data_IF_814564319756
#
_entry.id   IF_814564319756
#
_cell.length_a   1.000
_cell.length_b   1.000
_cell.length_c   1.000
_cell.angle_alpha   90.00
_cell.angle_beta   90.00
_cell.angle_gamma   90.00
#
_symmetry.space_group_name_H-M   'P 1'
#
loop_
_entity.id
_entity.type
_entity.pdbx_description
1 polymer ?
#
# COMPACT_ATOMS: atom_id res chain seq x y z
N UNK A 1 -14.82 15.17 -4.80
CA UNK A 1 -14.19 13.70 -5.19
C UNK A 1 -14.82 12.92 -4.62
N UNK A 2 -15.07 11.63 -5.23
CA UNK A 2 -16.05 10.41 -3.92
C UNK A 2 -16.06 9.37 -5.19
N UNK A 3 -15.67 8.05 -4.70
CA UNK A 3 -15.94 7.14 -5.10
C UNK A 3 -17.33 6.98 -5.96
N UNK A 4 -17.72 6.16 -6.81
CA UNK A 4 -19.08 5.93 -7.33
C UNK A 4 -20.01 4.84 -6.72
N UNK A 5 -19.18 3.75 -5.84
CA UNK A 5 -19.77 2.86 -5.65
C UNK A 5 -19.09 2.35 -4.49
N UNK A 6 -20.03 1.97 -3.37
CA UNK A 6 -19.37 0.85 -2.21
C UNK A 6 -20.42 -0.24 -2.39
N UNK A 7 -19.39 -1.14 -2.26
CA UNK A 7 -19.74 -2.75 -2.34
C UNK A 7 -18.86 -3.42 -0.57
N UNK A 8 -20.49 -4.45 -0.23
CA UNK A 8 -19.78 -5.36 0.72
C UNK A 8 -19.35 -6.50 0.52
N UNK A 9 -18.05 -7.01 0.44
CA UNK A 9 -17.11 -8.18 -0.01
C UNK A 9 -16.60 -8.91 1.24
N UNK A 10 -17.05 -10.25 0.80
CA UNK A 10 -16.92 -11.48 1.82
C UNK A 10 -15.88 -12.06 1.41
N UNK A 11 -15.00 -11.71 2.80
CA UNK A 11 -13.91 -12.35 2.43
C UNK A 11 -13.57 -13.62 3.15
N UNK A 12 -12.21 -15.19 2.43
CA UNK A 12 -12.71 -16.16 3.04
C UNK A 12 -11.84 -16.11 4.62
N UNK A 13 -11.90 -14.69 4.57
CA UNK A 13 -11.51 -14.91 6.72
C UNK A 13 -11.91 -14.41 7.29
N UNK A 14 -13.51 -14.36 7.17
CA UNK A 14 -14.66 -14.23 7.66
C UNK A 14 -15.31 -12.32 7.88
N UNK A 15 -13.73 -11.45 7.62
CA UNK A 15 -14.04 -10.37 7.13
C UNK A 15 -14.91 -9.55 5.93
N UNK A 16 -15.68 -8.86 6.45
CA UNK A 16 -16.85 -7.88 5.35
C UNK A 16 -16.10 -6.80 5.09
N UNK A 17 -15.62 -6.87 3.82
CA UNK A 17 -14.75 -5.82 3.54
C UNK A 17 -15.32 -4.76 3.07
N UNK A 18 -15.29 -3.07 3.58
CA UNK A 18 -16.02 -1.95 2.90
C UNK A 18 -14.90 -1.64 1.70
N UNK A 19 -15.33 -2.22 -0.13
CA UNK A 19 -14.90 -1.91 -0.73
C UNK A 19 -15.47 -0.64 -1.85
N UNK A 20 -14.92 0.25 -2.26
CA UNK A 20 -14.46 1.04 -2.66
C UNK A 20 -14.45 1.33 -4.29
N UNK A 21 -15.68 1.62 -5.45
CA UNK A 21 -15.03 0.92 -6.69
C UNK A 21 -15.43 2.90 -7.62
N UNK A 22 -14.34 3.42 -8.02
CA UNK A 22 -14.45 4.12 -9.14
C UNK A 22 -14.28 3.74 -10.27
N UNK A 23 -15.50 3.81 -11.19
CA UNK A 23 -15.18 3.97 -12.49
C UNK A 23 -14.97 4.81 -13.84
N UNK A 24 -13.97 3.76 -14.67
CA UNK A 24 -13.46 4.61 -15.77
C UNK A 24 -14.55 5.23 -16.37
N UNK A 25 -13.44 6.42 -17.26
CA UNK A 25 -14.60 6.87 -18.07
C UNK A 25 -14.41 6.49 -19.59
N UNK A 26 -15.54 6.01 -19.88
CA UNK A 26 -15.04 5.32 -21.67
C UNK A 26 -15.21 3.80 -20.91
N UNK A 27 -14.12 2.96 -21.92
CA UNK A 27 -13.88 1.51 -21.48
C UNK A 27 -12.82 1.53 -20.82
N UNK A 28 -12.70 0.53 -20.00
CA UNK A 28 -11.79 0.37 -18.76
C UNK A 28 -10.36 -0.14 -19.53
N UNK A 29 -9.09 0.95 -19.30
CA UNK A 29 -8.27 0.38 -19.97
C UNK A 29 -6.91 -0.79 -19.12
N UNK A 30 -7.21 -0.30 -17.95
CA UNK A 30 -6.29 -1.40 -16.78
C UNK A 30 -7.37 -1.67 -15.61
N UNK A 31 -6.38 -1.61 -14.08
CA UNK A 31 -7.45 -1.50 -12.85
C UNK A 31 -6.26 -0.98 -11.83
N UNK A 32 -6.44 -0.08 -11.07
CA UNK A 32 -5.86 -0.27 -9.70
C UNK A 32 -6.23 -0.60 -8.97
N UNK A 33 -5.61 -1.13 -7.88
CA UNK A 33 -6.09 -2.12 -6.73
C UNK A 33 -5.10 -1.36 -5.58
N UNK A 34 -6.17 -0.65 -4.87
CA UNK A 34 -5.05 0.03 -3.94
C UNK A 34 -5.53 -0.40 -2.69
N UNK A 35 -4.11 -0.54 -1.90
CA UNK A 35 -3.61 -0.81 -0.27
C UNK A 35 -3.72 0.70 0.41
N UNK A 36 -4.64 1.13 1.47
CA UNK A 36 -4.11 2.74 2.29
C UNK A 36 -2.97 2.28 3.54
N UNK A 37 -2.95 2.80 3.90
CA UNK A 37 -1.70 3.18 5.19
C UNK A 37 -2.52 2.86 6.44
N UNK A 38 -1.71 2.92 7.38
CA UNK A 38 -2.03 2.69 8.93
C UNK A 38 -2.88 3.99 9.50
N UNK A 39 -3.60 3.52 10.12
CA UNK A 39 -4.73 4.47 10.89
C UNK A 39 -5.20 5.48 9.74
N UNK A 40 -6.36 5.23 8.88
CA UNK A 40 -6.45 5.80 7.18
C UNK A 40 -7.06 5.22 7.14
N UNK A 41 -7.82 5.38 5.94
CA UNK A 41 -9.12 4.49 5.10
C UNK A 41 -9.10 4.79 3.61
N UNK A 42 -9.72 3.92 2.75
CA UNK A 42 -10.19 3.93 1.47
C UNK A 42 -10.37 5.04 0.95
N UNK A 43 -11.11 5.56 1.56
CA UNK A 43 -12.13 7.25 0.96
C UNK A 43 -11.19 8.36 0.96
N UNK A 44 -9.89 7.82 1.76
CA UNK A 44 -9.04 9.17 1.78
C UNK A 44 -8.08 8.99 0.10
N UNK A 45 -8.53 8.07 -0.73
CA UNK A 45 -7.89 8.38 -2.39
C UNK A 45 -8.68 8.38 -3.06
N UNK A 46 -10.00 9.16 -3.05
CA UNK A 46 -10.94 9.22 -4.04
C UNK A 46 -10.36 10.69 -5.09
N UNK A 47 -9.46 11.42 -4.47
CA UNK A 47 -8.96 12.53 -5.60
C UNK A 47 -7.91 11.11 -6.05
N UNK A 48 -7.08 10.84 -5.74
CA UNK A 48 -6.19 9.79 -6.92
C UNK A 48 -7.59 8.98 -7.82
N UNK A 49 -8.29 8.24 -7.15
CA UNK A 49 -9.10 7.82 -7.99
C UNK A 49 -9.98 8.63 -8.68
N UNK A 50 -10.12 9.88 -8.78
CA UNK A 50 -11.21 10.57 -9.62
C UNK A 50 -10.11 10.44 -11.06
N UNK A 51 -8.91 11.21 -10.60
CA UNK A 51 -7.75 11.45 -11.59
C UNK A 51 -7.31 10.20 -12.44
N UNK A 52 -7.68 9.38 -11.83
CA UNK A 52 -7.40 7.58 -12.36
C UNK A 52 -8.30 7.19 -13.19
N UNK A 53 -9.60 7.53 -12.77
CA UNK A 53 -10.81 7.22 -13.96
C UNK A 53 -11.30 8.13 -14.53
N UNK A 54 -11.35 9.01 -14.50
CA UNK A 54 -10.91 10.53 -15.92
C UNK A 54 -10.01 9.46 -17.43
N UNK A 55 -9.05 9.32 -16.90
CA UNK A 55 -7.84 8.10 -17.14
C UNK A 55 -8.21 7.08 -18.13
N UNK A 56 -9.27 6.83 -17.75
CA UNK A 56 -9.88 5.03 -18.36
C UNK A 56 -9.16 3.72 -17.59
N UNK A 57 -9.13 4.36 -15.65
CA UNK A 57 -8.47 3.11 -15.05
C UNK A 57 -9.85 3.27 -14.49
N UNK A 58 -10.10 1.59 -14.18
CA UNK A 58 -11.04 1.40 -13.00
C UNK A 58 -10.33 1.39 -11.54
N UNK A 59 -10.90 1.58 -10.41
CA UNK A 59 -10.34 1.64 -9.39
C UNK A 59 -10.65 1.21 -8.16
N UNK A 60 -10.22 0.16 -7.61
CA UNK A 60 -10.54 -0.99 -6.53
C UNK A 60 -10.03 -0.41 -4.97
N UNK A 61 -10.35 0.48 -3.99
CA UNK A 61 -9.96 -0.02 -2.88
C UNK A 61 -10.98 -0.28 -1.39
N UNK A 62 -10.48 -0.92 -1.05
CA UNK A 62 -10.85 -1.31 0.62
C UNK A 62 -10.42 -1.24 1.56
N UNK A 63 -11.46 -0.87 2.69
CA UNK A 63 -10.80 -0.58 3.93
C UNK A 63 -10.03 -1.92 4.67
N UNK A 64 -8.66 -1.90 4.54
CA UNK A 64 -8.19 -3.18 5.75
C UNK A 64 -8.94 -3.33 6.84
N UNK A 65 -8.94 -4.93 7.40
CA UNK A 65 -9.44 -5.12 8.82
C UNK A 65 -9.10 -4.26 9.83
N UNK A 66 -9.87 -4.15 10.86
CA UNK A 66 -9.34 -3.45 12.19
C UNK A 66 -9.31 -1.69 11.32
N UNK A 67 -9.89 -1.29 10.28
CA UNK A 67 -10.01 0.02 9.81
C UNK A 67 -11.08 0.48 8.89
N UNK A 68 -11.37 1.69 8.98
CA UNK A 68 -12.24 2.34 8.30
C UNK A 68 -13.78 1.17 8.65
N UNK A 69 -14.96 1.20 7.76
CA UNK A 69 -15.93 0.51 7.72
C UNK A 69 -15.99 -1.07 7.54
N UNK A 70 -14.59 -1.34 7.32
CA UNK A 70 -14.48 -2.93 7.15
C UNK A 70 -15.31 -3.83 8.61
N UNK A 71 -15.78 -4.88 8.38
CA UNK A 71 -16.11 -5.28 9.92
C UNK A 71 -15.72 -6.63 9.96
N UNK A 72 -15.06 -7.33 10.84
CA UNK A 72 -14.58 -8.89 10.56
C UNK A 72 -14.82 -8.79 12.45
N UNK A 73 -15.12 -10.06 12.94
CA UNK A 73 -15.40 -10.98 14.14
C UNK A 73 -14.17 -10.90 15.11
N UNK A 74 -13.25 -10.93 14.51
CA UNK A 74 -12.29 -11.12 15.16
C UNK A 74 -11.12 -9.77 15.28
N UNK A 75 -11.67 -8.94 14.76
CA UNK A 75 -11.00 -7.28 14.26
C UNK A 75 -11.25 -5.92 14.57
N UNK A 76 -11.98 -5.61 15.80
CA UNK A 76 -11.98 -4.55 15.92
C UNK A 76 -11.54 -3.46 15.65
N UNK A 77 -11.56 -2.41 15.63
CA UNK A 77 -10.98 -1.16 15.07
C UNK A 77 -9.58 -1.00 15.85
N UNK A 78 -8.39 -0.93 15.02
CA UNK A 78 -6.71 -0.66 15.46
C UNK A 78 -6.50 -2.25 15.46
N UNK A 79 -6.86 -3.20 15.57
CA UNK A 79 -6.55 -4.38 15.46
C UNK A 79 -6.85 -5.67 14.25
N UNK A 80 -5.47 -6.50 13.72
CA UNK A 80 -6.28 -7.36 12.64
C UNK A 80 -6.88 -8.25 12.42
N UNK A 81 -6.68 -9.28 13.59
CA UNK A 81 -7.04 -10.41 14.20
C UNK A 81 -6.93 -10.74 15.58
N UNK A 82 -7.67 -12.40 15.96
CA UNK A 82 -7.04 -12.43 17.31
C UNK A 82 -5.50 -13.58 16.91
N UNK A 83 -5.59 -14.04 15.99
CA UNK A 83 -3.90 -14.56 15.19
C UNK A 83 -4.11 -14.61 13.86
N UNK A 84 -2.61 -14.60 13.12
CA UNK A 84 -2.61 -14.70 11.84
C UNK A 84 -3.37 -13.20 11.43
N UNK A 85 -2.93 -11.92 12.11
CA UNK A 85 -3.44 -10.79 11.19
C UNK A 85 -3.23 -10.23 10.01
N UNK A 86 -1.67 -10.32 10.04
CA UNK A 86 -1.15 -10.05 8.82
C UNK A 86 -1.47 -10.81 7.55
N UNK A 87 -1.66 -12.61 8.18
CA UNK A 87 -1.83 -13.27 6.85
C UNK A 87 -3.23 -13.19 6.31
N UNK A 88 -4.23 -13.04 7.35
CA UNK A 88 -5.69 -12.36 6.57
C UNK A 88 -5.24 -11.42 6.32
N UNK A 89 -4.88 -10.04 6.65
CA UNK A 89 -4.95 -8.79 5.82
C UNK A 89 -4.57 -9.47 4.08
N UNK A 90 -3.22 -9.47 4.25
CA UNK A 90 -2.74 -10.53 2.94
C UNK A 90 -3.86 -11.23 2.18
N UNK A 91 -4.90 -12.25 2.67
CA UNK A 91 -5.62 -12.72 1.93
C UNK A 91 -7.26 -12.03 1.94
N UNK A 92 -6.98 -10.81 2.42
CA UNK A 92 -8.57 -10.02 2.64
C UNK A 92 -8.31 -9.48 0.75
N UNK A 93 -6.95 -8.94 0.75
CA UNK A 93 -6.40 -8.38 -0.24
C UNK A 93 -6.28 -9.44 -2.26
N UNK A 94 -6.03 -10.35 -1.33
CA UNK A 94 -6.08 -11.90 -2.22
C UNK A 94 -7.78 -11.55 -2.84
N UNK A 95 -8.95 -11.61 -1.78
CA UNK A 95 -10.14 -11.73 -2.17
C UNK A 95 -10.56 -10.80 -2.86
N UNK A 96 -9.89 -9.40 -2.73
CA UNK A 96 -10.49 -8.31 -3.80
C UNK A 96 -10.11 -8.87 -4.89
N UNK A 97 -8.42 -9.02 -5.26
CA UNK A 97 -8.19 -9.38 -6.37
C UNK A 97 -8.99 -10.74 -7.17
N UNK A 98 -9.49 -11.39 -6.33
CA UNK A 98 -10.08 -12.40 -6.99
C UNK A 98 -11.56 -11.86 -7.84
N UNK A 99 -11.98 -11.20 -7.12
CA UNK A 99 -13.18 -10.41 -7.08
C UNK A 99 -13.01 -9.54 -8.70
N UNK A 100 -11.65 -8.64 -8.65
CA UNK A 100 -11.59 -8.07 -9.76
C UNK A 100 -10.82 -8.92 -11.27
N UNK A 101 -10.71 -9.97 -10.85
CA UNK A 101 -9.83 -10.98 -11.80
C UNK A 101 -11.65 -11.33 -12.40
N UNK A 102 -12.44 -11.82 -11.50
CA UNK A 102 -14.09 -12.37 -11.85
C UNK A 102 -14.83 -10.96 -12.80
N UNK A 103 -14.66 -10.16 -11.98
CA UNK A 103 -15.43 -9.20 -12.64
C UNK A 103 -15.23 -8.32 -14.28
N UNK A 104 -13.56 -8.49 -13.97
CA UNK A 104 -12.87 -7.48 -15.42
C UNK A 104 -11.92 -8.88 -15.69
N UNK A 105 -12.34 -9.67 -16.07
CA UNK A 105 -11.17 -10.39 -17.12
C UNK A 105 -10.55 -9.94 -17.91
N UNK A 106 -9.32 -10.56 -17.97
CA UNK A 106 -8.48 -10.51 -19.06
C UNK A 106 -7.61 -8.28 -18.64
N UNK A 107 -8.52 -7.72 -18.24
CA UNK A 107 -8.06 -6.31 -18.34
C UNK A 107 -6.58 -6.05 -17.24
N UNK A 108 -5.21 -5.68 -17.49
CA UNK A 108 -4.24 -5.51 -16.80
C UNK A 108 -4.31 -4.91 -14.93
N UNK A 109 -4.17 -5.47 -13.96
CA UNK A 109 -4.05 -4.79 -13.03
C UNK A 109 -2.60 -4.50 -12.27
N UNK A 110 -3.00 -3.21 -11.89
CA UNK A 110 -1.58 -2.99 -11.18
C UNK A 110 -2.24 -2.86 -9.55
N UNK A 111 -1.36 -3.24 -8.91
CA UNK A 111 -1.47 -3.24 -7.18
C UNK A 111 -1.19 -2.02 -6.67
N UNK A 112 -1.24 -1.03 -6.05
CA UNK A 112 -0.37 -0.11 -5.07
C UNK A 112 -0.89 0.16 -3.77
N UNK A 113 -0.08 0.39 -2.87
CA UNK A 113 0.11 0.11 -1.67
C UNK A 113 0.78 1.52 -1.58
N UNK A 114 0.32 2.49 -0.15
CA UNK A 114 1.26 3.21 0.50
C UNK A 114 1.21 3.46 2.15
N UNK A 115 2.35 3.27 2.33
CA UNK A 115 2.93 3.06 4.13
C UNK A 115 2.73 1.98 4.20
N UNK A 116 2.06 1.52 5.44
CA UNK A 116 1.39 0.25 5.60
C UNK A 116 1.08 -0.46 4.47
N UNK A 117 -0.06 0.06 3.58
CA UNK A 117 -0.80 -0.42 2.36
C UNK A 117 0.85 -1.00 1.70
N UNK A 118 1.71 -0.18 1.46
CA UNK A 118 3.08 -0.48 0.94
C UNK A 118 3.44 -1.92 1.33
N UNK A 119 3.51 -2.13 2.63
CA UNK A 119 3.90 -3.76 3.06
C UNK A 119 3.44 -4.62 2.65
N UNK A 120 1.74 -4.18 3.21
CA UNK A 120 0.68 -5.43 2.58
C UNK A 120 0.69 -5.50 1.07
N UNK A 121 0.48 -4.20 0.27
CA UNK A 121 1.14 -4.76 -0.98
C UNK A 121 2.48 -5.34 -1.84
N UNK A 122 3.51 -5.27 -1.05
CA UNK A 122 4.68 -6.12 -1.33
C UNK A 122 4.63 -7.30 -1.24
N UNK A 123 4.31 -7.69 0.61
CA UNK A 123 3.45 -9.14 0.69
C UNK A 123 2.95 -9.74 0.09
N UNK A 124 1.49 -9.07 -0.47
CA UNK A 124 0.89 -9.96 -1.84
C UNK A 124 1.59 -10.35 -3.01
N UNK A 125 2.58 -9.16 -3.46
CA UNK A 125 3.74 -9.66 -4.23
C UNK A 125 4.28 -10.54 -4.37
N UNK A 126 4.63 -11.11 -3.43
CA UNK A 126 5.87 -11.77 -2.99
C UNK A 126 4.90 -13.07 -3.09
N UNK A 127 3.68 -13.68 -3.10
CA UNK A 127 3.02 -14.64 -3.07
C UNK A 127 2.16 -14.47 -4.51
N UNK A 128 1.99 -13.62 -5.32
CA UNK A 128 0.97 -13.18 -6.41
C UNK A 128 1.28 -12.97 -7.14
N UNK A 129 3.10 -12.76 -7.45
CA UNK A 129 3.27 -11.92 -8.65
C UNK A 129 2.84 -12.55 -10.18
N UNK A 130 2.86 -13.69 -10.28
CA UNK A 130 2.66 -14.23 -11.68
C UNK A 130 0.38 -13.79 -12.20
N UNK A 131 -0.21 -12.99 -10.76
CA UNK A 131 -1.66 -12.62 -10.96
C UNK A 131 -1.73 -11.32 -11.57
N UNK A 132 -0.28 -10.46 -11.36
CA UNK A 132 -0.48 -8.87 -11.48
C UNK A 132 0.45 -8.56 -12.70
N UNK A 133 0.13 -7.73 -13.23
CA UNK A 133 0.57 -6.91 -14.02
C UNK A 133 2.05 -5.92 -13.90
N UNK A 134 1.52 -5.37 -12.51
CA UNK A 134 2.73 -3.98 -12.27
C UNK A 134 2.39 -4.50 -10.54
N UNK A 135 3.51 -3.57 -9.69
CA UNK A 135 3.37 -3.37 -8.71
C UNK A 135 3.42 -1.86 -8.10
N UNK A 136 2.80 -0.69 -7.38
CA UNK A 136 3.25 0.38 -6.73
C UNK A 136 3.68 0.29 -5.55
N UNK A 137 4.35 1.14 -4.88
CA UNK A 137 5.30 0.42 -3.52
C UNK A 137 5.49 2.07 -2.73
N UNK A 138 4.91 2.52 -2.11
CA UNK A 138 4.90 4.23 -2.08
C UNK A 138 5.23 4.19 -0.74
N UNK A 139 6.27 4.97 -0.14
CA UNK A 139 6.42 5.51 1.32
C UNK A 139 6.24 4.41 2.63
N UNK A 140 6.95 3.74 1.63
CA UNK A 140 7.32 2.11 2.73
C UNK A 140 8.04 2.33 3.27
N UNK A 141 8.54 1.22 4.59
CA UNK A 141 9.85 0.88 5.01
C UNK A 141 10.09 -0.86 4.89
N UNK A 142 10.99 -0.39 4.44
CA UNK A 142 10.81 -2.50 3.80
C UNK A 142 12.28 -3.15 4.72
N UNK A 143 13.03 -2.36 5.51
CA UNK A 143 14.43 -2.57 6.53
C UNK A 143 13.81 -2.51 7.70
N UNK A 144 13.84 -3.77 8.23
CA UNK A 144 13.33 -3.54 9.91
C UNK A 144 14.76 -4.29 10.22
N UNK A 145 15.55 -5.02 9.52
CA UNK A 145 16.52 -5.41 10.63
C UNK A 145 16.59 -6.31 11.87
N UNK A 146 17.97 -5.38 12.66
CA UNK A 146 18.14 -5.69 13.78
C UNK A 146 16.86 -4.91 14.57
N UNK A 147 16.65 -3.92 14.23
CA UNK A 147 15.33 -3.22 14.92
C UNK A 147 13.99 -3.51 15.21
N UNK A 148 13.97 -4.09 13.72
CA UNK A 148 12.46 -5.10 14.06
C UNK A 148 12.51 -6.15 14.03
N UNK A 149 13.50 -6.67 14.76
CA UNK A 149 13.83 -7.92 16.03
C UNK A 149 13.43 -7.67 17.39
N UNK A 150 14.24 -5.69 17.81
CA UNK A 150 13.80 -5.51 18.80
C UNK A 150 12.62 -4.81 19.23
N UNK A 151 12.23 -4.25 18.20
CA UNK A 151 10.48 -4.32 18.03
C UNK A 151 9.16 -4.80 18.75
N UNK A 152 10.12 -6.43 17.93
CA UNK A 152 9.07 -7.40 18.07
C UNK A 152 9.34 -7.95 19.29
N UNK A 153 10.69 -7.95 20.27
CA UNK A 153 10.93 -8.12 21.97
C UNK A 153 9.94 -7.42 22.30
N UNK A 154 9.81 -6.31 22.34
CA UNK A 154 9.41 -5.04 23.16
C UNK A 154 8.05 -4.41 23.01
N UNK A 155 7.61 -5.25 21.90
CA UNK A 155 5.78 -5.71 21.84
C UNK A 155 5.80 -7.16 22.28
N UNK A 156 6.23 -7.90 22.02
CA UNK A 156 6.02 -9.46 23.24
C UNK A 156 5.71 -9.10 24.71
N UNK A 157 6.39 -7.94 25.03
CA UNK A 157 6.88 -7.77 26.58
C UNK A 157 5.74 -6.88 26.66
N UNK A 158 5.30 -5.65 26.12
CA UNK A 158 4.11 -5.18 26.37
C UNK A 158 2.53 -6.17 26.01
N UNK A 159 2.64 -7.20 25.45
CA UNK A 159 1.70 -7.96 24.90
C UNK A 159 1.70 -8.78 26.54
N UNK A 160 2.82 -9.16 27.02
CA UNK A 160 2.58 -9.83 28.37
C UNK A 160 1.92 -9.04 29.63
N UNK A 161 2.01 -7.70 29.42
CA UNK A 161 1.84 -6.91 30.54
C UNK A 161 0.79 -5.99 30.35
N UNK A 162 -0.23 -5.86 28.90
CA UNK A 162 -1.50 -5.39 29.13
C UNK A 162 -1.74 -6.41 27.93
N UNK A 163 -2.11 -7.29 27.35
CA UNK A 163 -2.38 -7.67 26.27
C UNK A 163 -2.48 -7.47 25.08
N UNK A 164 -2.88 -8.38 23.99
CA UNK A 164 -3.03 -8.16 22.44
C UNK A 164 -3.75 -6.91 21.95
N UNK A 165 -4.96 -6.77 22.68
CA UNK A 165 -5.57 -5.48 22.09
C UNK A 165 -5.63 -4.30 22.23
N UNK A 166 -4.74 -4.42 23.61
CA UNK A 166 -4.53 -2.62 24.21
C UNK A 166 -3.75 -1.76 22.95
N UNK A 167 -4.08 -0.41 23.37
CA UNK A 167 -3.30 -0.01 22.06
C UNK A 167 -1.80 0.52 22.98
N UNK A 168 -0.83 -0.32 21.97
CA UNK A 168 0.87 -0.01 22.24
C UNK A 168 1.09 1.18 22.75
N UNK A 169 2.04 1.64 24.00
CA UNK A 169 2.13 2.83 24.26
C UNK A 169 3.50 2.64 24.00
N UNK A 170 4.73 1.66 23.29
CA UNK A 170 5.90 2.32 22.32
C UNK A 170 5.92 2.63 21.41
N UNK A 171 5.05 1.51 20.33
CA UNK A 171 5.28 1.94 19.14
C UNK A 171 4.91 3.77 18.67
N UNK A 172 3.92 4.11 18.75
CA UNK A 172 3.47 5.58 18.36
C UNK A 172 4.03 6.49 19.29
N UNK A 173 5.42 6.10 20.26
CA UNK A 173 6.13 6.68 20.78
C UNK A 173 7.51 7.13 19.81
N UNK A 174 8.01 5.69 19.50
CA UNK A 174 8.93 5.41 18.65
C UNK A 174 8.95 5.91 16.97
N UNK A 175 7.50 5.70 16.58
CA UNK A 175 7.03 6.39 15.35
C UNK A 175 6.32 7.98 15.28
N UNK A 176 5.22 7.60 15.10
CA UNK A 176 4.47 8.66 14.93
C UNK A 176 4.72 10.03 15.78
N UNK A 177 5.21 10.01 16.58
CA UNK A 177 5.09 11.12 17.75
C UNK A 177 6.51 11.70 17.77
N UNK A 178 7.34 10.59 17.07
CA UNK A 178 8.46 10.86 16.91
C UNK A 178 9.12 11.13 15.53
N UNK A 179 8.11 11.08 13.96
CA UNK A 179 7.99 12.03 13.31
C UNK A 179 7.47 13.14 13.05
N UNK A 180 6.41 13.52 13.94
CA UNK A 180 5.54 14.55 14.39
C UNK A 180 6.89 15.32 14.46
N UNK A 181 8.01 15.55 15.24
CA UNK A 181 8.87 16.14 16.07
C UNK A 181 10.16 16.38 14.78
N UNK A 182 10.41 15.35 14.34
CA UNK A 182 11.23 15.20 13.48
C UNK A 182 11.33 16.34 12.19
N UNK A 183 9.58 16.90 12.02
CA UNK A 183 9.45 17.86 11.08
C UNK A 183 9.84 19.39 11.98
N UNK A 184 10.29 20.13 11.32
CA UNK A 184 11.11 21.60 12.08
C UNK A 184 9.95 22.38 11.76
N UNK A 185 9.43 23.09 12.75
CA UNK A 185 8.44 23.87 13.31
C UNK A 185 6.84 23.53 12.93
N UNK A 186 6.73 21.73 12.98
CA UNK A 186 5.39 21.75 13.29
C UNK A 186 4.53 22.32 13.89
N UNK A 187 3.26 22.80 13.03
CA UNK A 187 1.78 22.80 13.66
C UNK A 187 1.26 21.84 14.39
N UNK A 188 0.62 20.09 14.03
CA UNK A 188 0.34 19.40 14.15
C UNK A 188 0.90 18.28 14.94
N UNK A 189 0.76 17.88 15.84
CA UNK A 189 1.56 16.11 15.66
C UNK A 189 1.65 14.62 14.28
N UNK A 190 0.64 15.60 13.30
CA UNK A 190 0.92 14.72 11.86
C UNK A 190 1.33 15.40 10.99
N UNK A 191 1.71 16.55 10.87
CA UNK A 191 2.17 17.73 10.02
C UNK A 191 3.62 16.93 9.19
N UNK A 192 3.78 15.95 9.84
CA UNK A 192 5.02 14.53 8.91
C UNK A 192 4.10 13.77 7.96
N UNK A 193 3.11 13.67 7.76
CA UNK A 193 1.90 13.46 6.91
C UNK A 193 2.29 14.03 5.26
N UNK A 194 1.88 15.40 5.42
CA UNK A 194 2.16 16.40 4.21
C UNK A 194 2.66 17.52 4.28
N UNK A 195 3.03 18.73 3.81
CA UNK A 195 2.96 20.21 3.63
C UNK A 195 2.12 21.02 3.80
N UNK A 196 0.71 20.22 2.94
CA UNK A 196 -0.48 20.81 2.83
C UNK A 196 -1.19 20.90 4.44
N UNK A 197 -1.06 21.82 4.68
CA UNK A 197 -1.89 22.11 5.83
C UNK A 197 -3.36 21.44 6.11
N UNK A 198 -4.14 21.86 4.82
CA UNK A 198 -5.24 21.51 4.58
C UNK A 198 -5.80 19.71 4.75
N UNK A 199 -4.77 19.21 3.90
CA UNK A 199 -4.56 17.89 3.99
C UNK A 199 -4.71 17.11 5.56
N UNK A 200 -3.67 17.99 6.38
CA UNK A 200 -3.22 17.36 7.66
C UNK A 200 -4.28 17.82 8.48
N UNK A 201 -5.29 18.95 8.41
CA UNK A 201 -6.41 19.10 9.28
C UNK A 201 -7.90 17.90 8.63
N UNK A 202 -7.66 18.18 7.45
CA UNK A 202 -8.94 16.67 7.16
C UNK A 202 -8.39 15.61 7.91
N UNK A 203 -6.74 14.54 8.24
CA UNK A 203 -6.34 13.80 8.31
C UNK A 203 -7.00 13.66 10.36
N UNK A 204 -6.46 15.21 10.60
CA UNK A 204 -6.66 15.09 11.79
C UNK A 204 -8.49 15.34 12.73
N UNK A 205 -9.36 15.79 11.34
CA UNK A 205 -10.87 15.79 11.88
C UNK A 205 -11.64 15.02 11.82
N UNK A 206 -10.80 13.98 10.88
CA UNK A 206 -11.49 12.47 10.29
C UNK A 206 -11.64 11.68 11.06
N UNK A 207 -12.72 11.13 12.00
CA UNK A 207 -12.53 10.39 13.24
C UNK A 207 -12.30 8.58 13.02
N UNK A 208 -11.92 8.25 11.73
CA UNK A 208 -11.56 7.34 11.41
C UNK A 208 -9.86 7.23 11.00
N UNK A 209 -9.44 8.19 11.18
CA UNK A 209 -7.86 8.56 11.18
C UNK A 209 -7.21 8.56 12.42
N UNK A 210 -6.02 8.62 12.67
CA UNK A 210 -5.15 8.94 13.37
C UNK A 210 -5.02 8.32 15.21
N UNK A 211 -5.79 7.24 14.90
CA UNK A 211 -5.92 6.55 16.12
C UNK A 211 -4.44 5.12 16.26
N UNK A 212 -4.53 4.99 17.59
CA UNK A 212 -3.32 4.05 18.17
C UNK A 212 -3.42 2.69 17.76
N UNK A 213 -2.93 2.15 17.11
CA UNK A 213 -3.04 0.37 16.78
C UNK A 213 -2.69 0.09 18.09
N UNK A 214 -3.74 -1.13 18.14
CA UNK A 214 -2.94 -2.25 19.47
C UNK A 214 -1.61 -2.39 19.40
N UNK A 215 -1.13 -3.64 20.36
CA UNK A 215 0.27 -4.49 20.06
C UNK A 215 0.07 -5.25 19.53
N UNK A 216 -0.99 -6.13 18.77
CA UNK A 216 -0.78 -7.23 18.41
C UNK A 216 -0.74 -6.92 16.93
N UNK A 217 -1.49 -5.70 16.43
CA UNK A 217 -0.97 -4.64 15.35
C UNK A 217 0.24 -4.47 14.49
N UNK A 218 0.33 -4.13 15.51
CA UNK A 218 1.93 -3.71 15.45
C UNK A 218 2.99 -4.91 15.40
N UNK A 219 2.24 -5.70 16.15
CA UNK A 219 3.36 -6.93 15.94
C UNK A 219 3.30 -7.40 14.38
N UNK A 220 2.24 -7.81 13.68
CA UNK A 220 2.11 -7.87 12.43
C UNK A 220 2.46 -7.24 11.11
N UNK A 221 2.42 -5.75 12.06
CA UNK A 221 2.94 -4.51 10.93
C UNK A 221 4.56 -4.88 10.95
N UNK A 222 5.70 -5.00 12.23
CA UNK A 222 6.61 -5.70 12.23
C UNK A 222 7.17 -6.68 11.40
N UNK A 223 5.94 -7.81 11.51
CA UNK A 223 6.65 -9.32 10.64
C UNK A 223 6.02 -9.02 9.24
N UNK A 224 5.61 -8.17 9.00
CA UNK A 224 5.25 -7.78 7.16
C UNK A 224 6.34 -6.78 6.59
N UNK A 225 7.00 -6.38 7.76
CA UNK A 225 7.90 -5.46 7.26
C UNK A 225 9.16 -6.34 7.14
N UNK A 226 9.59 -7.15 8.21
CA UNK A 226 10.66 -8.11 8.08
C UNK A 226 10.51 -9.23 7.12
N UNK A 227 9.41 -9.81 6.46
CA UNK A 227 9.42 -9.97 5.09
C UNK A 227 9.88 -9.72 4.07
N UNK A 228 9.25 -8.22 3.92
CA UNK A 228 9.43 -7.59 2.82
C UNK A 228 11.24 -6.89 3.25
N UNK A 229 11.42 -7.35 4.26
CA UNK A 229 13.19 -6.68 4.28
C UNK A 229 14.31 -7.96 3.75
N UNK A 230 13.47 -9.19 3.66
CA UNK A 230 14.43 -10.47 3.05
C UNK A 230 14.37 -10.83 2.04
N UNK A 231 15.57 -11.38 1.24
CA UNK A 231 15.65 -11.38 -0.27
C UNK A 231 15.39 -12.76 -1.28
N UNK A 232 15.41 -13.68 0.30
CA UNK A 232 14.72 -15.47 -0.20
C UNK A 232 13.16 -14.70 -0.26
N UNK A 233 12.79 -14.40 0.38
CA UNK A 233 11.10 -13.87 0.18
C UNK A 233 10.94 -13.60 -1.54
N UNK A 234 11.48 -12.95 -2.39
CA UNK A 234 11.28 -12.86 -3.58
C UNK A 234 11.99 -13.68 -4.81
N UNK A 235 12.28 -14.92 -4.32
CA UNK A 235 12.72 -15.99 -5.03
C UNK A 235 11.77 -16.23 -5.93
N UNK A 236 10.18 -16.30 -5.72
CA UNK A 236 9.07 -16.94 -6.25
C UNK A 236 8.56 -15.86 -7.19
N UNK A 237 9.17 -13.94 -7.00
CA UNK A 237 8.97 -13.04 -7.53
C UNK A 237 9.25 -13.23 -9.35
N UNK A 238 8.23 -12.85 -10.21
CA UNK A 238 8.90 -12.44 -11.52
C UNK A 238 10.11 -11.61 -11.64
N UNK A 239 10.95 -11.54 -12.13
CA UNK A 239 11.69 -10.44 -12.62
C UNK A 239 11.19 -9.89 -13.75
N UNK A 240 10.73 -9.76 -14.95
CA UNK A 240 10.33 -9.22 -15.66
C UNK A 240 8.91 -8.50 -14.78
N UNK A 241 8.35 -8.44 -13.72
CA UNK A 241 7.41 -7.31 -13.46
C UNK A 241 7.57 -6.31 -13.20
N UNK A 242 7.06 -4.92 -13.77
CA UNK A 242 6.71 -3.82 -13.54
C UNK A 242 6.90 -3.49 -12.02
N UNK A 243 8.03 -2.25 -11.51
CA UNK A 243 7.71 -2.34 -10.07
C UNK A 243 7.80 -0.61 -10.40
N UNK A 244 7.25 0.32 -9.36
CA UNK A 244 7.30 1.56 -9.37
C UNK A 244 7.51 1.82 -7.81
N UNK A 245 8.72 2.50 -7.59
CA UNK A 245 9.26 2.47 -6.10
C UNK A 245 8.86 4.12 -5.71
N UNK A 246 8.02 4.66 -5.12
CA UNK A 246 8.23 6.02 -4.71
C UNK A 246 8.40 6.71 -2.72
N UNK A 247 9.32 7.22 -2.59
CA UNK A 247 9.43 8.10 -1.68
C UNK A 247 9.18 9.62 -1.52
N UNK A 248 9.52 9.94 -0.21
CA UNK A 248 9.46 11.70 -0.10
C UNK A 248 10.60 12.21 0.47
N UNK A 249 11.53 12.88 0.26
CA UNK A 249 12.83 13.59 0.78
C UNK A 249 12.14 13.94 2.10
N UNK A 250 11.51 14.47 2.57
CA UNK A 250 11.63 14.84 3.42
C UNK A 250 10.22 13.79 4.70
N UNK A 251 10.22 12.71 4.31
CA UNK A 251 9.49 11.89 5.28
C UNK A 251 10.20 10.73 6.27
N UNK A 252 10.03 11.39 6.86
CA UNK A 252 10.55 10.59 8.68
C UNK A 252 10.43 9.20 8.97
N UNK A 253 8.91 8.92 7.88
CA UNK A 253 8.92 7.27 8.38
C UNK A 253 9.86 6.44 7.02
N UNK A 254 10.17 7.13 6.29
CA UNK A 254 11.17 6.58 5.17
C UNK A 254 12.27 6.62 5.08
N UNK A 255 12.92 7.64 6.36
CA UNK A 255 14.45 8.39 6.13
C UNK A 255 14.69 8.94 5.11
N UNK A 256 13.84 9.66 4.84
CA UNK A 256 13.98 10.48 3.76
C UNK A 256 14.58 10.05 2.12
N UNK A 257 13.46 8.75 1.94
CA UNK A 257 12.85 8.31 1.11
C UNK A 257 14.20 7.12 0.68
N UNK A 258 15.00 7.09 1.82
CA UNK A 258 16.40 5.96 1.68
C UNK A 258 16.24 4.46 1.66
N UNK A 259 14.75 4.31 2.50
CA UNK A 259 14.10 2.75 2.84
C UNK A 259 13.61 2.17 1.44
N UNK A 260 13.40 3.73 0.52
CA UNK A 260 12.49 3.20 -1.02
C UNK A 260 13.91 2.87 -1.87
N UNK A 261 14.96 3.79 -1.74
CA UNK A 261 16.22 3.50 -2.31
C UNK A 261 16.83 2.42 -2.07
N UNK A 262 16.63 1.61 -0.89
CA UNK A 262 17.55 0.58 -0.47
C UNK A 262 16.78 -0.32 -0.88
N UNK A 263 15.39 -0.15 -0.96
CA UNK A 263 14.52 -1.48 -2.02
C UNK A 263 14.75 -1.59 -3.06
N UNK A 264 15.03 -0.62 -4.13
CA UNK A 264 15.24 -0.73 -5.41
C UNK A 264 16.90 -1.05 -5.82
N UNK A 265 17.82 -0.89 -4.57
CA UNK A 265 18.89 -1.60 -5.06
C UNK A 265 18.99 -2.90 -4.86
N UNK A 266 17.91 -3.15 -3.97
CA UNK A 266 18.03 -4.74 -3.68
C UNK A 266 17.72 -5.56 -4.80
N UNK A 267 16.53 -4.92 -5.22
CA UNK A 267 15.66 -5.54 -6.28
C UNK A 267 16.16 -5.46 -7.67
N UNK A 268 17.59 -4.40 -7.90
CA UNK A 268 18.09 -4.28 -8.74
C UNK A 268 19.22 -5.45 -9.21
N UNK A 269 19.52 -5.35 -7.66
CA UNK A 269 20.75 -7.26 -7.47
C UNK A 269 19.81 -8.33 -7.83
N UNK A 270 18.98 -8.11 -7.16
CA UNK A 270 17.61 -9.28 -7.66
C UNK A 270 17.22 -9.70 -8.96
N UNK A 271 17.97 -8.26 -9.87
CA UNK A 271 17.75 -8.88 -11.28
C UNK A 271 16.33 -8.55 -11.80
N UNK A 272 15.61 -7.68 -10.99
CA UNK A 272 14.41 -7.48 -11.71
C UNK A 272 14.75 -6.17 -12.48
N UNK A 273 14.14 -5.75 -13.98
CA UNK A 273 14.38 -5.41 -15.01
C UNK A 273 13.62 -4.17 -15.26
N UNK A 274 12.42 -3.98 -14.86
CA UNK A 274 11.10 -3.18 -15.33
C UNK A 274 10.70 -2.27 -13.93
N UNK A 275 11.80 -1.84 -13.41
CA UNK A 275 11.89 -0.90 -11.83
C UNK A 275 12.25 0.39 -12.09
N UNK A 276 11.44 0.86 -11.76
CA UNK A 276 11.24 3.07 -11.69
C UNK A 276 11.26 3.07 -9.83
N UNK A 277 12.10 3.83 -9.69
CA UNK A 277 12.24 4.66 -8.65
C UNK A 277 12.85 6.05 -8.18
N UNK A 278 11.74 6.46 -7.74
CA UNK A 278 11.87 8.25 -7.27
C UNK A 278 11.42 8.60 -6.07
N UNK A 279 12.59 9.52 -5.73
CA UNK A 279 12.43 10.00 -4.23
C UNK A 279 11.94 11.40 -4.77
N UNK A 280 10.62 12.43 -4.70
CA UNK A 280 10.55 13.56 -4.59
C UNK A 280 10.91 14.76 -3.86
N UNK A 281 11.97 15.28 -4.06
CA UNK A 281 11.97 16.37 -3.67
C UNK A 281 10.81 17.64 -2.44
N UNK A 282 11.25 17.90 -1.21
CA UNK A 282 9.92 18.52 -0.49
C UNK A 282 8.67 17.99 -0.22
N UNK A 283 8.94 16.33 -0.33
CA UNK A 283 7.54 15.72 0.14
C UNK A 283 7.83 15.29 0.94
N UNK A 284 6.57 15.15 2.00
CA UNK A 284 6.71 14.04 3.15
C UNK A 284 6.01 12.96 2.83
N UNK A 285 5.02 12.28 3.64
CA UNK A 285 4.75 10.95 4.17
C UNK A 285 3.67 10.80 2.73
N UNK A 286 3.10 11.57 2.54
CA UNK A 286 1.90 11.30 1.80
C UNK A 286 1.55 11.82 0.54
N UNK A 287 2.37 11.28 -0.01
CA UNK A 287 2.65 11.84 -1.80
C UNK A 287 1.49 12.52 -2.45
N UNK A 288 0.26 11.60 -2.51
CA UNK A 288 -0.82 11.80 -3.13
C UNK A 288 -1.83 13.08 -2.37
N UNK A 289 -1.34 13.43 -0.99
CA UNK A 289 -1.94 14.53 -0.64
C UNK A 289 -1.03 15.38 -0.45
N UNK A 290 0.26 15.78 -1.39
CA UNK A 290 1.37 16.69 -0.81
C UNK A 290 0.52 17.76 -1.92
N UNK A 291 1.32 19.26 -1.52
CA UNK A 291 1.24 20.18 -2.20
C UNK A 291 1.87 20.14 -4.12
N UNK A 292 2.53 18.94 -4.44
CA UNK A 292 3.07 18.95 -5.62
C UNK A 292 2.46 17.13 -5.98
N UNK A 293 1.68 16.76 -5.31
CA UNK A 293 0.47 15.95 -5.37
C UNK A 293 0.04 15.73 -7.28
N UNK A 294 -0.05 16.51 -8.00
CA UNK A 294 -0.65 16.92 -9.03
C UNK A 294 0.35 15.98 -10.01
N UNK A 295 1.77 16.79 -9.86
CA UNK A 295 3.10 16.23 -10.74
C UNK A 295 3.18 14.08 -10.20
N UNK A 296 3.05 14.18 -9.09
CA UNK A 296 3.31 12.79 -8.71
C UNK A 296 2.24 11.94 -9.04
N UNK A 297 0.52 12.39 -9.44
CA UNK A 297 -0.05 11.47 -9.73
C UNK A 297 0.04 11.28 -11.28
N UNK A 298 0.68 12.45 -12.34
CA UNK A 298 0.92 12.44 -13.45
C UNK A 298 2.09 11.65 -13.92
N UNK A 299 3.20 11.41 -13.05
CA UNK A 299 4.43 10.88 -13.10
C UNK A 299 3.91 9.09 -12.78
N UNK A 300 2.79 9.15 -12.25
CA UNK A 300 2.24 7.60 -11.94
C UNK A 300 1.73 7.11 -13.32
N UNK A 301 0.52 8.06 -13.53
CA UNK A 301 -0.51 7.98 -14.52
C UNK A 301 0.59 7.40 -16.00
N UNK A 302 1.95 8.45 -15.99
CA UNK A 302 2.69 8.15 -17.48
C UNK A 302 3.56 6.73 -17.35
N UNK A 303 3.79 6.46 -15.75
CA UNK A 303 4.27 4.93 -15.67
C UNK A 303 3.46 4.09 -15.76
N UNK A 304 2.28 4.03 -15.55
CA UNK A 304 1.35 3.31 -15.97
C UNK A 304 0.69 2.84 -17.12
N UNK A 305 0.38 4.15 -18.07
CA UNK A 305 0.76 3.82 -19.42
C UNK A 305 1.85 2.96 -20.37
N UNK A 306 3.08 3.30 -19.58
CA UNK A 306 3.98 2.54 -19.88
C UNK A 306 4.11 1.18 -19.84
N UNK A 307 3.36 1.09 -18.83
CA UNK A 307 3.63 -0.72 -17.87
C UNK A 307 2.14 -1.36 -19.42
N UNK A 308 1.51 -0.70 -19.52
CA UNK A 308 -0.01 -0.91 -20.77
C UNK A 308 0.69 -0.86 -22.09
N UNK A 309 1.55 -0.24 -22.56
CA UNK A 309 2.30 -0.40 -23.92
C UNK A 309 2.86 -1.43 -23.83
N UNK A 310 3.84 -1.51 -22.64
CA UNK A 310 4.51 -3.19 -22.95
C UNK A 310 3.88 -4.56 -22.81
N UNK A 311 2.69 -4.33 -22.31
CA UNK A 311 1.74 -5.56 -21.88
C UNK A 311 1.42 -5.87 -23.32
N UNK A 312 0.78 -4.87 -24.19
CA UNK A 312 0.48 -5.07 -25.44
C UNK A 312 1.77 -5.46 -26.19
N UNK A 313 2.85 -5.29 -26.42
CA UNK A 313 3.42 -5.45 -27.58
C UNK A 313 3.69 -6.93 -27.19
N UNK A 314 4.05 -7.28 -25.71
CA UNK A 314 4.41 -8.73 -25.38
C UNK A 314 3.34 -9.55 -25.87
N UNK A 315 1.76 -9.00 -25.96
CA UNK A 315 0.99 -9.95 -26.08
C UNK A 315 1.28 -10.15 -27.81
N UNK A 316 0.87 -9.23 -28.35
CA UNK A 316 0.93 -9.21 -29.91
C UNK A 316 2.26 -10.31 -30.76
N UNK A 317 3.40 -10.14 -30.05
CA UNK A 317 4.80 -10.93 -30.53
C UNK A 317 4.11 -12.32 -30.03
N UNK A 318 3.79 -12.77 -28.60
CA UNK A 318 3.37 -14.21 -28.55
C UNK A 318 2.43 -14.94 -29.87
N UNK A 319 1.15 -13.69 -29.94
CA UNK A 319 0.12 -13.82 -31.03
C UNK A 319 1.04 -14.25 -32.67
N UNK A 320 1.73 -13.70 -33.19
CA UNK A 320 2.56 -14.19 -34.00
C UNK A 320 3.67 -15.68 -34.24
N UNK A 321 4.47 -15.19 -32.81
CA UNK A 321 5.07 -17.01 -33.06
C UNK A 321 4.23 -18.35 -32.73
N UNK A 322 3.09 -18.28 -32.25
CA UNK A 322 2.18 -19.68 -32.35
C UNK A 322 1.22 -19.78 -33.73
N UNK A 323 1.32 -18.98 -34.80
CA UNK A 323 0.65 -18.41 -36.43
C UNK A 323 1.86 -18.83 -36.81
N UNK A 324 2.86 -19.04 -36.70
CA UNK A 324 4.00 -19.63 -37.32
C UNK A 324 4.59 -20.62 -37.53
N UNK A 325 3.61 -21.85 -36.55
CA UNK A 325 3.95 -23.38 -36.20
C UNK A 325 2.56 -24.15 -36.60
N UNK A 326 2.01 -23.53 -37.36
CA UNK A 326 0.40 -24.27 -38.03
C UNK A 326 0.87 -24.67 -39.55
#
# INVERSE_FOLDING_TARGET
MSFDQQLVLRSPTGAELNLSVKHATGQPRAIVQINHGLAEHAARYARFADFLGARGYLVYAHDHRGHGATKAPDAPPGRFADMDGGAKVIADVAAVHDLIAREQPGLPVIVFGHSLGASVALNFVLRNSARIHAAAIWNGNFSAGLLGQIALAMLGWEKFRLGSDMPSRLLPRLTFRAWGKAVPNHRTPFDWLSRDAVEVEKYIADPLCGWDASVSMWQDIVKMTLQCGSDSNFSGVRRDLFVNLVGGEQDPASDGGKAVSHLAGRMHMMGFSNLVSKVYAETRHESLNEINRDIIMEDFADWADRVLRAQRYLAHSKGRDSGARG
#
